data_IF_967817597182
#
_entry.id   IF_967817597182
#
_cell.length_a   1.000
_cell.length_b   1.000
_cell.length_c   1.000
_cell.angle_alpha   90.00
_cell.angle_beta   90.00
_cell.angle_gamma   90.00
#
_symmetry.space_group_name_H-M   'P 1'
#
loop_
_entity.id
_entity.type
_entity.pdbx_description
1 polymer ?
#
# COMPACT_ATOMS: atom_id res chain seq x y z
N UNK A 1 39.83 -41.65 8.61
CA UNK A 1 39.94 -40.12 9.26
C UNK A 1 38.46 -39.48 8.12
N UNK A 2 37.48 -38.84 8.30
CA UNK A 2 36.76 -38.34 7.79
C UNK A 2 37.15 -37.26 7.47
N UNK A 3 37.22 -36.86 6.10
CA UNK A 3 36.91 -35.49 5.63
C UNK A 3 35.50 -34.81 5.35
N UNK A 4 35.64 -33.92 5.54
CA UNK A 4 34.21 -32.67 5.79
C UNK A 4 34.53 -31.81 4.63
N UNK A 5 33.61 -31.79 4.19
CA UNK A 5 34.11 -30.43 2.98
C UNK A 5 33.14 -29.48 3.07
N UNK A 6 33.20 -28.05 2.86
CA UNK A 6 32.32 -27.31 3.44
C UNK A 6 31.80 -26.60 2.08
N UNK A 7 30.02 -26.53 2.28
CA UNK A 7 29.29 -25.90 1.04
C UNK A 7 30.16 -24.13 1.43
N UNK A 8 30.31 -23.63 0.54
CA UNK A 8 30.17 -22.35 -0.13
C UNK A 8 29.01 -22.18 -1.09
N UNK A 9 27.79 -21.72 -0.69
CA UNK A 9 26.57 -20.36 -1.27
C UNK A 9 27.14 -19.13 -1.10
N UNK A 10 27.89 -18.68 -2.14
CA UNK A 10 27.86 -17.66 -2.55
C UNK A 10 26.58 -17.05 -2.84
N UNK A 11 25.93 -16.10 -2.03
CA UNK A 11 25.52 -15.34 -1.79
C UNK A 11 25.76 -13.83 -1.78
N UNK A 12 25.83 -13.37 -3.67
CA UNK A 12 26.02 -11.76 -3.25
C UNK A 12 24.96 -10.84 -3.35
N UNK A 13 25.59 -9.91 -2.23
CA UNK A 13 24.98 -9.09 -1.76
C UNK A 13 25.08 -7.86 -2.50
N UNK A 14 24.27 -7.65 -3.57
CA UNK A 14 23.89 -6.43 -4.46
C UNK A 14 23.40 -5.28 -3.71
N UNK A 15 24.45 -4.22 -3.38
CA UNK A 15 24.32 -3.34 -2.71
C UNK A 15 24.16 -2.27 -3.61
N UNK A 16 22.54 -2.25 -3.72
CA UNK A 16 21.53 -1.25 -4.30
C UNK A 16 21.59 0.34 -3.57
N UNK A 17 22.58 1.26 -4.08
CA UNK A 17 22.50 2.45 -3.30
C UNK A 17 21.31 3.46 -3.36
N UNK A 18 20.13 3.28 -2.51
CA UNK A 18 18.79 4.14 -3.56
C UNK A 18 19.33 5.74 -2.80
N UNK A 19 19.46 6.15 -3.91
CA UNK A 19 19.10 7.79 -4.00
C UNK A 19 18.13 8.31 -3.27
N UNK A 20 18.58 8.71 -2.49
CA UNK A 20 17.38 9.53 -1.49
C UNK A 20 17.30 10.73 -2.09
N UNK A 21 15.80 11.13 -3.05
CA UNK A 21 15.42 12.35 -3.75
C UNK A 21 15.30 13.21 -2.26
N UNK A 22 14.99 14.48 -2.74
CA UNK A 22 15.28 15.10 -1.27
C UNK A 22 13.56 15.64 -1.17
N UNK A 23 12.29 14.75 -1.25
CA UNK A 23 11.33 14.48 -1.10
C UNK A 23 11.13 13.52 0.57
N UNK A 24 9.90 13.60 0.60
CA UNK A 24 9.54 12.55 1.54
C UNK A 24 9.71 11.32 1.05
N UNK A 25 10.68 10.11 2.23
CA UNK A 25 10.73 8.75 1.70
C UNK A 25 9.43 8.10 1.31
N UNK A 26 9.68 7.03 -0.11
CA UNK A 26 8.20 6.15 -0.39
C UNK A 26 8.11 5.47 1.25
N UNK A 27 8.34 4.97 2.34
CA UNK A 27 7.79 5.33 3.21
C UNK A 27 6.87 5.72 3.81
N UNK A 28 7.25 7.10 3.81
CA UNK A 28 6.48 8.47 4.26
C UNK A 28 5.22 8.73 3.71
N UNK A 29 5.90 8.84 2.30
CA UNK A 29 4.33 9.24 1.42
C UNK A 29 3.43 8.16 1.09
N UNK A 30 3.80 7.15 1.49
CA UNK A 30 2.97 5.65 1.05
C UNK A 30 2.26 5.73 2.41
N UNK A 31 2.68 5.99 3.54
CA UNK A 31 2.12 6.39 4.99
C UNK A 31 0.79 7.41 5.21
N UNK A 32 1.28 8.44 4.42
CA UNK A 32 0.06 9.52 4.18
C UNK A 32 -1.07 8.98 3.37
N UNK A 33 -0.66 8.82 2.24
CA UNK A 33 -1.88 8.42 1.60
C UNK A 33 -2.47 7.26 2.10
N UNK A 34 -1.96 6.05 3.23
CA UNK A 34 -2.70 5.67 4.07
C UNK A 34 -3.56 6.21 5.02
N UNK A 35 -2.96 7.11 5.46
CA UNK A 35 -3.88 8.08 6.83
C UNK A 35 -4.91 8.82 6.02
N UNK A 36 -4.56 9.27 4.49
CA UNK A 36 -6.02 9.79 3.79
C UNK A 36 -6.90 9.01 3.15
N UNK A 37 -6.67 7.62 2.76
CA UNK A 37 -7.92 6.81 2.95
C UNK A 37 -8.44 6.22 4.06
N UNK A 38 -7.73 6.62 5.53
CA UNK A 38 -8.16 5.91 6.47
C UNK A 38 -9.29 7.45 6.83
N UNK A 39 -8.78 8.43 6.71
CA UNK A 39 -10.03 9.54 6.77
C UNK A 39 -10.81 9.73 6.25
N UNK A 40 -11.00 9.07 4.56
CA UNK A 40 -11.81 8.99 3.72
C UNK A 40 -12.88 7.75 4.00
N UNK A 41 -12.61 6.93 4.91
CA UNK A 41 -12.96 5.75 5.34
C UNK A 41 -13.83 6.40 6.57
N UNK A 42 -14.08 6.96 7.65
CA UNK A 42 -14.70 7.00 8.86
C UNK A 42 -15.90 7.66 8.47
N UNK A 43 -16.20 8.60 7.53
CA UNK A 43 -17.52 9.18 7.23
C UNK A 43 -18.36 7.79 6.87
N UNK A 44 -17.95 7.05 5.62
CA UNK A 44 -18.37 5.86 5.43
C UNK A 44 -18.48 4.59 6.08
N UNK A 45 -17.86 4.95 6.98
CA UNK A 45 -18.03 3.40 8.38
C UNK A 45 -19.41 3.96 9.32
N UNK A 46 -19.40 5.86 9.83
CA UNK A 46 -20.19 5.96 10.26
C UNK A 46 -21.93 6.11 9.84
N UNK A 47 -21.80 6.09 8.60
CA UNK A 47 -22.79 6.11 7.74
C UNK A 47 -23.59 4.63 7.96
N UNK A 48 -22.31 3.63 7.76
CA UNK A 48 -22.95 1.69 7.55
C UNK A 48 -23.26 1.73 9.00
N UNK A 49 -23.02 1.97 9.92
CA UNK A 49 -23.18 2.18 11.40
C UNK A 49 -24.47 2.53 11.83
N UNK A 50 -25.12 3.61 11.44
CA UNK A 50 -26.22 4.06 11.64
C UNK A 50 -25.89 5.54 12.62
N UNK A 51 -24.83 6.15 12.78
CA UNK A 51 -24.14 7.12 13.45
C UNK A 51 -24.23 8.09 12.42
N UNK A 52 -23.95 8.33 11.18
CA UNK A 52 -24.26 9.23 10.61
C UNK A 52 -25.55 8.64 9.37
N UNK A 53 -26.18 10.00 9.19
CA UNK A 53 -27.38 9.74 8.30
C UNK A 53 -26.72 9.90 6.87
N UNK A 54 -27.47 8.86 5.81
CA UNK A 54 -26.55 8.45 4.72
C UNK A 54 -26.25 10.18 3.40
N UNK A 55 -25.51 10.16 3.81
CA UNK A 55 -25.30 11.64 2.28
C UNK A 55 -23.92 11.33 1.44
N UNK A 56 -24.80 11.18 -0.27
CA UNK A 56 -24.61 10.49 -1.22
C UNK A 56 -23.14 11.45 -1.66
N UNK A 57 -23.04 12.47 -1.11
CA UNK A 57 -21.79 12.94 -1.62
C UNK A 57 -20.56 13.11 -1.05
N UNK A 58 -20.92 12.74 0.37
CA UNK A 58 -19.83 12.97 1.07
C UNK A 58 -19.49 10.96 0.86
N UNK A 59 -20.33 10.01 0.25
CA UNK A 59 -19.98 8.89 -0.15
C UNK A 59 -18.69 8.87 -0.82
N UNK A 60 -19.41 9.94 -1.96
CA UNK A 60 -18.65 9.57 -3.36
C UNK A 60 -17.20 10.36 -3.18
N UNK A 61 -17.37 11.71 -2.51
CA UNK A 61 -15.78 11.84 -2.00
C UNK A 61 -14.80 11.22 -1.43
N UNK A 62 -15.50 10.30 -0.29
CA UNK A 62 -14.84 9.34 0.14
C UNK A 62 -14.39 8.08 -1.20
N UNK A 63 -15.40 7.54 -2.01
CA UNK A 63 -14.53 6.98 -2.84
C UNK A 63 -13.61 7.43 -3.90
N UNK A 64 -13.75 9.04 -4.51
CA UNK A 64 -12.83 9.28 -4.88
C UNK A 64 -11.18 9.56 -4.19
N UNK A 65 -11.22 9.89 -3.12
CA UNK A 65 -9.99 9.65 -2.25
C UNK A 65 -9.58 8.23 -2.39
N UNK A 66 -10.10 7.57 -2.64
CA UNK A 66 -9.73 5.96 -2.35
C UNK A 66 -9.29 5.58 -3.74
N UNK A 67 -9.93 6.18 -4.40
CA UNK A 67 -9.83 5.89 -5.83
C UNK A 67 -8.16 6.39 -6.04
N UNK A 68 -7.87 7.73 -5.80
CA UNK A 68 -6.64 8.63 -5.80
C UNK A 68 -5.30 7.17 -5.49
N UNK A 69 -5.89 6.94 -3.95
CA UNK A 69 -4.82 6.24 -3.37
C UNK A 69 -4.59 4.80 -4.02
N UNK A 70 -5.39 4.20 -4.51
CA UNK A 70 -5.68 3.14 -4.94
C UNK A 70 -4.55 3.19 -6.02
N UNK A 71 -4.61 4.00 -7.02
CA UNK A 71 -3.50 4.55 -8.37
C UNK A 71 -2.27 5.02 -8.07
N UNK A 72 -1.82 5.08 -6.51
CA UNK A 72 -0.66 6.05 -6.18
C UNK A 72 -0.25 4.81 -5.17
N UNK A 73 -0.92 4.00 -4.46
CA UNK A 73 -0.11 3.76 -3.26
C UNK A 73 1.35 2.12 -4.06
N UNK A 74 0.72 1.67 -4.66
CA UNK A 74 1.37 0.67 -5.56
C UNK A 74 2.90 0.64 -5.79
N UNK A 75 2.90 1.78 -6.08
CA UNK A 75 4.61 2.39 -6.88
C UNK A 75 5.73 2.73 -5.79
N UNK A 76 4.81 2.83 -4.52
CA UNK A 76 5.39 3.31 -3.16
C UNK A 76 6.30 2.23 -2.60
N UNK A 77 6.12 1.12 -3.12
CA UNK A 77 7.30 -0.46 -2.38
C UNK A 77 8.45 -0.46 -3.69
N UNK A 78 9.47 0.44 -3.58
CA UNK A 78 10.57 -0.07 -4.31
C UNK A 78 11.56 -0.82 -3.15
N UNK A 79 12.16 -1.71 -4.39
CA UNK A 79 13.07 -2.61 -3.40
C UNK A 79 14.16 -1.64 -2.39
N UNK A 80 14.55 -1.68 -1.20
CA UNK A 80 15.20 -1.30 -0.39
C UNK A 80 14.43 -0.33 0.70
N UNK A 81 13.04 -0.01 0.61
CA UNK A 81 11.96 0.01 1.33
C UNK A 81 11.75 -0.37 2.16
N UNK A 82 12.34 -1.75 2.39
CA UNK A 82 11.81 -2.87 3.28
C UNK A 82 11.59 -2.32 4.95
N UNK A 83 12.28 -1.16 5.45
CA UNK A 83 12.32 -0.85 6.93
C UNK A 83 12.78 0.48 6.96
N UNK A 84 12.49 1.10 7.90
CA UNK A 84 12.78 2.64 8.53
C UNK A 84 11.79 2.89 8.46
N UNK A 85 11.82 4.46 9.53
CA UNK A 85 10.33 5.24 8.95
C UNK A 85 9.20 5.22 9.04
N UNK A 86 9.10 4.08 10.63
CA UNK A 86 8.39 3.34 11.22
C UNK A 86 7.57 2.41 9.88
N UNK A 87 7.99 1.66 9.09
CA UNK A 87 6.94 1.21 8.58
C UNK A 87 6.33 0.05 8.79
N UNK A 88 5.45 -0.21 8.63
CA UNK A 88 4.40 -1.41 8.60
C UNK A 88 4.44 -2.34 7.99
N UNK A 89 4.72 -2.10 6.66
CA UNK A 89 4.58 -2.86 5.49
C UNK A 89 5.76 -4.23 5.49
N UNK A 90 4.86 -5.58 5.50
CA UNK A 90 5.59 -6.28 5.64
C UNK A 90 5.82 -6.80 4.39
N UNK A 91 7.62 -7.81 4.70
CA UNK A 91 8.73 -8.50 3.80
C UNK A 91 7.64 -8.92 2.53
N UNK A 92 6.48 -9.67 2.54
CA UNK A 92 5.27 -10.15 1.49
C UNK A 92 5.19 -9.40 0.38
N UNK A 93 5.10 -7.78 0.50
CA UNK A 93 4.60 -7.15 -0.18
C UNK A 93 6.43 -7.57 -1.30
N UNK A 94 7.06 -7.57 -1.06
CA UNK A 94 8.18 -7.70 -2.16
C UNK A 94 8.43 -9.25 -2.29
N UNK A 95 8.36 -10.24 -1.51
CA UNK A 95 8.25 -11.49 -1.96
C UNK A 95 7.06 -12.24 -2.80
N UNK A 96 6.31 -11.60 -2.42
CA UNK A 96 4.69 -12.13 -3.20
C UNK A 96 4.46 -10.51 -4.16
N UNK A 97 4.81 -10.21 -4.84
CA UNK A 97 4.39 -8.81 -5.39
C UNK A 97 3.30 -8.85 -6.36
N UNK A 98 3.27 -9.73 -7.08
CA UNK A 98 2.10 -10.42 -8.28
C UNK A 98 1.21 -10.35 -6.52
N UNK A 99 1.04 -10.55 -5.68
CA UNK A 99 0.01 -11.11 -4.52
C UNK A 99 -0.55 -9.78 -4.13
N UNK A 100 0.58 -8.42 -3.89
CA UNK A 100 0.03 -7.40 -3.86
C UNK A 100 -0.62 -6.47 -4.75
N UNK A 101 0.32 -6.50 -5.61
CA UNK A 101 -0.23 -6.17 -7.15
C UNK A 101 -2.10 -6.35 -7.81
N UNK A 102 -2.08 -7.87 -7.39
CA UNK A 102 -3.96 -8.05 -7.72
C UNK A 102 -4.39 -7.69 -6.27
N UNK A 103 -3.87 -7.76 -5.22
CA UNK A 103 -5.20 -6.78 -3.70
C UNK A 103 -5.43 -5.65 -3.85
N UNK A 104 -4.50 -4.44 -4.84
CA UNK A 104 -4.64 -3.41 -5.35
C UNK A 104 -5.10 -3.44 -6.47
N UNK A 105 -5.74 -4.15 -7.44
CA UNK A 105 -6.40 -3.95 -8.77
C UNK A 105 -7.78 -4.32 -7.89
N UNK A 106 -7.90 -5.29 -7.07
CA UNK A 106 -9.25 -5.68 -6.42
C UNK A 106 -9.84 -4.80 -5.91
N UNK A 107 -8.78 -3.89 -5.16
CA UNK A 107 -9.36 -2.75 -4.57
C UNK A 107 -9.90 -1.49 -4.86
N UNK A 108 -9.28 -1.49 -6.46
CA UNK A 108 -9.54 -0.26 -7.42
C UNK A 108 -10.63 -0.53 -8.28
N UNK A 109 -11.14 -1.90 -8.74
CA UNK A 109 -12.02 -2.14 -9.46
C UNK A 109 -13.46 -2.36 -8.64
N UNK A 110 -13.42 -2.53 -6.81
CA UNK A 110 -14.47 -2.45 -5.98
C UNK A 110 -15.18 -0.72 -6.01
N UNK A 111 -13.93 0.10 -5.88
CA UNK A 111 -14.31 1.31 -5.87
C UNK A 111 -14.65 2.06 -7.03
N UNK A 112 -13.94 1.79 -8.07
CA UNK A 112 -15.29 1.78 -9.52
C UNK A 112 -16.29 1.64 -9.91
N UNK A 113 -16.44 0.30 -9.33
CA UNK A 113 -17.95 -0.55 -8.76
C UNK A 113 -18.69 0.63 -8.29
N UNK A 114 -18.13 0.93 -7.12
CA UNK A 114 -18.73 2.02 -6.19
C UNK A 114 -19.29 3.37 -6.51
N UNK A 115 -18.41 3.97 -7.32
CA UNK A 115 -18.37 5.79 -8.00
C UNK A 115 -19.65 5.02 -9.18
N UNK A 116 -19.22 4.00 -9.83
CA UNK A 116 -20.36 3.45 -10.74
C UNK A 116 -21.61 3.33 -10.70
N UNK A 117 -21.79 3.27 -9.37
CA UNK A 117 -22.91 2.68 -8.19
C UNK A 117 -23.65 4.23 -8.46
N UNK A 118 -23.29 5.34 -8.15
CA UNK A 118 -23.79 6.63 -8.20
C UNK A 118 -24.91 6.54 -6.62
N UNK A 119 -23.59 6.26 -5.51
CA UNK A 119 -24.15 5.96 -4.35
C UNK A 119 -25.49 7.54 -3.65
#
# INVERSE_FOLDING_TARGET
MKKLLPIFSALSLALVVSSAVAGDSPQERRHDLMEDAKEAAKPVALMLRGELEFDAAVAMTSFETWKNVSSEAGELFPEGSETGFDTEARETIWTDREGFDAVLVAWSDAIDAAIAAEP
#
